data_IF_494555943185
#
_entry.id   IF_494555943185
#
_cell.length_a   1.000
_cell.length_b   1.000
_cell.length_c   1.000
_cell.angle_alpha   90.00
_cell.angle_beta   90.00
_cell.angle_gamma   90.00
#
_symmetry.space_group_name_H-M   'P 1'
#
loop_
_entity.id
_entity.type
_entity.pdbx_description
1 polymer ?
#
# COMPACT_ATOMS: atom_id res chain seq x y z
N UNK A 1 13.98 -33.28 9.33
CA UNK A 1 12.80 -32.86 10.28
C UNK A 1 14.06 -32.18 11.32
N UNK A 2 13.73 -30.91 11.85
CA UNK A 2 14.00 -29.85 12.63
C UNK A 2 12.85 -29.86 13.35
N UNK A 3 13.46 -30.57 14.98
CA UNK A 3 12.14 -30.37 16.08
C UNK A 3 13.39 -30.09 17.33
N UNK A 4 13.77 -28.66 17.23
CA UNK A 4 14.52 -27.85 18.27
C UNK A 4 14.47 -26.58 18.42
N UNK A 5 15.45 -25.68 19.09
CA UNK A 5 14.89 -24.31 19.64
C UNK A 5 14.87 -23.54 17.93
N UNK A 6 16.02 -23.69 17.11
CA UNK A 6 15.40 -23.25 15.83
C UNK A 6 13.95 -23.27 15.34
N UNK A 7 13.22 -24.22 15.42
CA UNK A 7 11.74 -24.05 15.30
C UNK A 7 10.87 -23.51 16.13
N UNK A 8 11.35 -23.59 17.22
CA UNK A 8 10.59 -23.32 18.50
C UNK A 8 10.18 -21.80 18.11
N UNK A 9 8.80 -21.63 18.92
CA UNK A 9 8.78 -20.06 19.09
C UNK A 9 9.18 -19.35 20.01
N UNK A 10 10.18 -18.65 20.34
CA UNK A 10 10.67 -17.85 21.54
C UNK A 10 9.89 -16.58 21.77
N UNK A 11 9.37 -16.50 22.96
CA UNK A 11 8.17 -15.74 23.47
C UNK A 11 9.30 -14.92 24.53
N UNK A 12 10.38 -15.27 24.89
CA UNK A 12 11.15 -14.65 25.84
C UNK A 12 12.25 -13.67 25.78
N UNK A 13 12.82 -13.86 24.80
CA UNK A 13 13.61 -12.85 23.95
C UNK A 13 13.44 -12.05 22.87
N UNK A 14 12.03 -11.19 23.41
CA UNK A 14 11.71 -10.08 22.36
C UNK A 14 12.45 -9.28 22.35
N UNK A 15 13.31 -8.46 20.99
CA UNK A 15 13.74 -7.21 21.06
C UNK A 15 12.89 -5.99 20.74
N UNK A 16 13.34 -4.66 20.97
CA UNK A 16 12.21 -3.55 20.58
C UNK A 16 12.02 -3.78 18.86
N UNK A 17 12.49 -4.42 18.33
CA UNK A 17 12.38 -4.71 17.06
C UNK A 17 11.12 -5.54 16.41
N UNK A 18 11.54 -6.65 17.51
CA UNK A 18 10.43 -7.95 17.41
C UNK A 18 9.06 -7.00 18.01
N UNK A 19 8.77 -6.35 18.94
CA UNK A 19 7.64 -5.79 19.15
C UNK A 19 7.19 -4.56 18.22
N UNK A 20 8.25 -3.89 17.87
CA UNK A 20 7.51 -2.78 16.57
C UNK A 20 7.30 -3.97 15.19
N UNK A 21 8.11 -4.87 15.05
CA UNK A 21 7.03 -5.68 13.66
C UNK A 21 5.52 -6.39 14.25
N UNK A 22 5.61 -7.21 15.18
CA UNK A 22 4.46 -7.27 15.91
C UNK A 22 3.51 -6.05 16.04
N UNK A 23 3.70 -5.37 15.84
CA UNK A 23 2.74 -3.85 16.40
C UNK A 23 2.30 -3.84 14.77
N UNK A 24 3.31 -3.29 14.01
CA UNK A 24 2.71 -3.47 12.50
C UNK A 24 2.33 -4.20 11.87
N UNK A 25 2.27 -5.75 12.00
CA UNK A 25 1.63 -6.49 11.90
C UNK A 25 0.39 -6.40 12.34
N UNK A 26 -0.06 -6.29 13.54
CA UNK A 26 -1.15 -5.85 14.23
C UNK A 26 -2.17 -5.08 13.49
N UNK A 27 -1.43 -3.93 13.18
CA UNK A 27 -1.85 -3.06 12.43
C UNK A 27 -2.61 -3.38 10.89
N UNK A 28 -1.66 -3.67 10.21
CA UNK A 28 -1.60 -4.32 9.22
C UNK A 28 -3.11 -4.93 8.87
N UNK A 29 -3.31 -6.31 10.07
CA UNK A 29 -4.28 -7.24 10.23
C UNK A 29 -5.71 -6.48 10.58
N UNK A 30 -5.43 -5.46 11.28
CA UNK A 30 -6.55 -4.88 11.81
C UNK A 30 -7.16 -4.07 10.47
N UNK A 31 -6.18 -3.29 10.08
CA UNK A 31 -6.65 -2.58 8.62
C UNK A 31 -7.19 -3.13 7.44
N UNK A 32 -6.48 -4.37 6.82
CA UNK A 32 -7.13 -5.21 6.22
C UNK A 32 -8.59 -5.86 6.49
N UNK A 33 -8.97 -6.34 7.68
CA UNK A 33 -9.80 -6.73 8.47
C UNK A 33 -11.42 -5.85 8.53
N UNK A 34 -10.63 -4.20 8.85
CA UNK A 34 -11.84 -2.97 8.73
C UNK A 34 -12.27 -2.74 7.23
N UNK A 35 -10.95 -2.67 6.59
CA UNK A 35 -11.56 -2.20 4.85
C UNK A 35 -11.97 -3.42 4.10
N UNK A 36 -13.23 -3.28 3.47
CA UNK A 36 -13.45 -4.48 2.88
C UNK A 36 -12.82 -4.29 1.55
N UNK A 37 -12.94 -3.36 0.68
CA UNK A 37 -11.57 -2.86 -0.05
C UNK A 37 -10.59 -3.75 -0.20
N UNK A 38 -9.73 -3.84 0.99
CA UNK A 38 -8.81 -4.77 0.69
C UNK A 38 -8.85 -6.06 1.43
N UNK A 39 -10.01 -7.03 1.13
CA UNK A 39 -10.60 -7.91 1.52
C UNK A 39 -11.53 -8.78 0.42
N UNK A 40 -11.31 -8.27 -0.58
CA UNK A 40 -12.41 -8.59 -1.56
C UNK A 40 -13.10 -10.38 -1.47
N UNK A 41 -14.16 -10.48 -1.70
CA UNK A 41 -14.73 -11.64 -1.60
C UNK A 41 -14.76 -12.80 -3.11
N UNK A 42 -15.32 -11.69 -4.35
CA UNK A 42 -15.84 -11.89 -5.10
C UNK A 42 -14.85 -10.85 -6.53
N UNK A 43 -14.55 -12.22 -8.12
CA UNK A 43 -14.08 -11.22 -8.94
C UNK A 43 -15.43 -10.36 -9.44
N UNK A 44 -16.33 -10.20 -9.11
CA UNK A 44 -17.57 -9.69 -9.98
C UNK A 44 -18.20 -8.29 -9.23
N UNK A 45 -17.75 -8.19 -8.42
CA UNK A 45 -17.99 -7.08 -7.15
C UNK A 45 -18.13 -5.29 -7.72
N UNK A 46 -17.72 -5.11 -8.84
CA UNK A 46 -17.52 -3.72 -9.71
C UNK A 46 -16.55 -3.14 -9.03
N UNK A 47 -15.36 -4.03 -8.92
CA UNK A 47 -13.74 -3.49 -8.09
C UNK A 47 -13.42 -2.88 -9.97
N UNK A 48 -12.96 -1.78 -9.65
CA UNK A 48 -12.48 -0.93 -10.66
C UNK A 48 -10.52 -1.42 -10.54
N UNK A 49 -9.74 -1.81 -11.50
CA UNK A 49 -8.16 -2.12 -11.07
C UNK A 49 -7.74 -1.00 -12.02
N UNK A 50 -6.79 -0.01 -11.58
CA UNK A 50 -5.93 0.29 -12.90
C UNK A 50 -4.23 0.80 -12.28
N UNK A 51 -3.78 0.17 -13.15
CA UNK A 51 -2.09 -0.23 -12.58
C UNK A 51 -1.20 1.16 -14.12
N UNK A 52 -0.18 1.49 -12.64
CA UNK A 52 0.27 3.05 -13.28
C UNK A 52 1.58 2.57 -13.16
N UNK A 53 2.77 3.49 -14.37
CA UNK A 53 3.74 3.58 -14.16
C UNK A 53 4.64 4.81 -13.38
N UNK A 54 5.58 4.86 -12.74
CA UNK A 54 6.28 5.62 -11.81
C UNK A 54 6.10 7.10 -12.19
N UNK A 55 5.64 7.12 -13.91
CA UNK A 55 5.74 8.52 -14.33
C UNK A 55 3.97 9.15 -14.28
N UNK A 56 3.26 8.40 -13.64
CA UNK A 56 2.19 9.01 -13.72
C UNK A 56 1.20 8.14 -14.39
N UNK A 57 1.76 7.89 -15.76
CA UNK A 57 0.59 6.94 -16.77
C UNK A 57 0.45 6.09 -16.04
N UNK A 58 -0.90 5.27 -16.96
CA UNK A 58 -1.11 3.32 -16.79
C UNK A 58 0.33 2.76 -17.83
N UNK A 59 0.17 2.27 -17.06
CA UNK A 59 0.80 0.54 -17.28
C UNK A 59 0.84 -0.01 -18.86
N UNK A 60 1.67 0.01 -19.56
CA UNK A 60 1.24 -0.39 -21.10
C UNK A 60 1.82 -2.19 -21.19
N UNK A 61 1.32 -2.38 -22.05
CA UNK A 61 1.67 -3.88 -22.31
C UNK A 61 2.70 -4.37 -21.96
N UNK A 62 3.74 -3.12 -22.94
CA UNK A 62 5.28 -3.98 -22.67
C UNK A 62 6.38 -3.48 -21.50
N UNK A 63 5.43 -2.80 -20.43
CA UNK A 63 6.31 -2.45 -19.62
C UNK A 63 6.44 -3.38 -18.34
N UNK A 64 5.42 -4.21 -18.41
CA UNK A 64 5.34 -5.47 -17.51
C UNK A 64 6.32 -6.35 -16.89
N UNK A 65 7.11 -6.42 -18.68
CA UNK A 65 8.36 -7.46 -18.59
C UNK A 65 9.72 -6.48 -17.88
N UNK A 66 9.57 -5.43 -17.73
CA UNK A 66 10.60 -4.98 -17.25
C UNK A 66 10.99 -4.64 -15.65
N UNK A 67 10.41 -5.07 -14.89
CA UNK A 67 10.44 -5.18 -13.26
C UNK A 67 10.46 -3.72 -12.77
N UNK A 68 9.80 -2.88 -13.53
CA UNK A 68 9.21 -1.42 -12.89
C UNK A 68 8.38 -1.19 -11.24
N UNK A 69 8.70 -0.30 -11.02
CA UNK A 69 8.42 0.54 -10.00
C UNK A 69 6.80 0.69 -10.31
N UNK A 70 5.63 0.04 -9.51
CA UNK A 70 3.98 0.36 -9.93
C UNK A 70 3.65 0.94 -8.74
N UNK A 71 2.18 1.55 -9.31
CA UNK A 71 1.42 1.68 -8.66
C UNK A 71 -0.18 1.15 -9.26
N UNK A 72 -0.78 0.96 -7.89
CA UNK A 72 -1.85 -0.49 -8.41
C UNK A 72 -3.00 1.04 -7.53
N UNK A 73 -4.12 1.46 -8.42
CA UNK A 73 -5.52 2.07 -7.87
C UNK A 73 -6.61 0.85 -7.97
N UNK A 74 -7.45 0.87 -6.34
CA UNK A 74 -8.43 0.07 -6.70
C UNK A 74 -9.41 0.98 -6.24
N UNK A 75 -10.43 0.93 -6.86
CA UNK A 75 -11.74 1.15 -6.91
C UNK A 75 -13.30 0.98 -6.58
N UNK A 76 -14.13 1.19 -5.60
CA UNK A 76 -15.09 0.56 -5.82
C UNK A 76 -16.45 1.79 -5.46
N UNK A 77 -16.56 2.71 -6.36
CA UNK A 77 -17.61 3.83 -5.86
C UNK A 77 -18.68 3.39 -5.44
N UNK A 78 -19.15 1.98 -5.05
CA UNK A 78 -20.55 2.13 -4.37
C UNK A 78 -20.06 2.14 -2.92
N UNK A 79 -19.15 2.07 -2.65
CA UNK A 79 -18.69 2.04 -0.97
C UNK A 79 -18.81 4.02 -0.69
N UNK A 80 -18.65 4.53 -1.73
CA UNK A 80 -18.55 6.01 -1.34
C UNK A 80 -19.40 6.71 0.10
N UNK A 81 -20.88 6.30 0.08
CA UNK A 81 -21.67 6.49 0.91
C UNK A 81 -21.64 5.91 2.22
N UNK A 82 -20.74 4.61 2.61
CA UNK A 82 -20.20 3.70 3.85
C UNK A 82 -19.19 4.76 4.48
N UNK A 83 -19.71 5.03 5.40
CA UNK A 83 -18.75 6.05 6.38
C UNK A 83 -17.89 5.04 7.34
N UNK A 84 -16.68 6.06 6.97
CA UNK A 84 -15.44 5.05 7.32
C UNK A 84 -15.18 3.52 7.14
N UNK A 85 -16.02 3.44 5.65
CA UNK A 85 -15.25 2.83 4.40
C UNK A 85 -14.51 3.20 3.83
N UNK A 86 -13.22 2.76 2.72
CA UNK A 86 -12.77 3.47 1.95
C UNK A 86 -13.08 2.68 0.77
N UNK A 87 -13.47 3.81 -0.30
CA UNK A 87 -13.76 3.73 -1.96
C UNK A 87 -12.71 3.54 -2.88
N UNK A 88 -11.60 4.24 -2.56
CA UNK A 88 -10.41 4.71 -3.32
C UNK A 88 -9.55 4.18 -2.29
N UNK A 89 -7.89 3.39 -2.94
CA UNK A 89 -7.07 3.07 -2.06
C UNK A 89 -5.85 3.08 -3.54
N UNK A 90 -4.82 3.63 -3.72
CA UNK A 90 -3.57 3.75 -4.12
C UNK A 90 -2.32 3.00 -3.17
N UNK A 91 -1.63 1.49 -4.04
CA UNK A 91 -0.62 1.25 -3.56
C UNK A 91 0.49 1.12 -4.42
N UNK A 92 1.50 1.90 -4.21
CA UNK A 92 2.54 2.20 -4.62
C UNK A 92 3.58 1.37 -4.43
N UNK A 93 4.52 0.53 -5.35
CA UNK A 93 5.44 -0.53 -5.16
C UNK A 93 6.86 -0.47 -5.86
N UNK A 94 7.88 -0.20 -4.87
CA UNK A 94 9.32 -0.01 -5.15
C UNK A 94 10.23 -0.94 -5.10
N UNK A 95 10.44 -2.22 -6.16
CA UNK A 95 11.31 -2.72 -5.82
C UNK A 95 12.67 -2.47 -6.17
N UNK A 96 12.95 -1.86 -6.22
CA UNK A 96 14.54 -1.62 -6.79
C UNK A 96 15.50 -0.68 -5.36
N UNK A 97 16.33 -1.22 -5.27
CA UNK A 97 16.79 -0.29 -3.93
C UNK A 97 16.92 1.17 -3.82
N UNK A 98 17.36 2.13 -5.24
CA UNK A 98 17.13 3.29 -5.38
C UNK A 98 15.87 4.29 -5.21
N UNK A 99 15.50 5.34 -4.20
CA UNK A 99 14.33 5.99 -4.72
C UNK A 99 14.16 6.27 -6.09
N UNK A 100 12.27 6.23 -5.96
CA UNK A 100 12.18 5.92 -7.45
C UNK A 100 11.18 7.59 -7.19
N UNK A 101 11.11 8.70 -8.01
CA UNK A 101 10.07 9.43 -8.24
C UNK A 101 8.83 9.10 -8.55
N UNK A 102 7.88 8.97 -7.71
CA UNK A 102 6.64 8.69 -8.14
C UNK A 102 5.43 9.73 -8.54
N UNK A 103 5.23 10.05 -9.93
CA UNK A 103 3.88 11.11 -10.06
C UNK A 103 2.54 10.29 -9.36
N UNK A 104 2.00 10.76 -8.40
CA UNK A 104 0.87 10.33 -7.67
C UNK A 104 -0.05 10.75 -8.85
N UNK A 105 -1.14 9.55 -9.32
CA UNK A 105 -2.24 9.65 -9.78
C UNK A 105 -3.50 10.84 -9.73
N UNK A 106 -3.47 11.75 -9.63
CA UNK A 106 -4.95 12.00 -9.57
C UNK A 106 -6.09 12.43 -10.26
N UNK A 107 -7.06 11.43 -10.01
CA UNK A 107 -8.23 11.31 -10.10
C UNK A 107 -8.88 11.21 -9.03
N UNK A 108 -10.23 11.59 -9.39
CA UNK A 108 -11.17 12.33 -8.75
C UNK A 108 -10.76 13.32 -7.08
N UNK A 109 -11.74 13.27 -6.52
CA UNK A 109 -11.87 15.06 -5.97
C UNK A 109 -11.14 14.47 -4.32
N UNK A 110 -10.14 15.31 -3.48
CA UNK A 110 -10.42 15.57 -2.28
C UNK A 110 -9.06 14.70 -2.39
N UNK A 111 -7.51 14.46 -3.32
CA UNK A 111 -6.41 14.08 -3.39
C UNK A 111 -6.02 12.82 -2.31
N UNK A 112 -4.75 12.19 -2.14
CA UNK A 112 -4.72 11.19 -1.23
C UNK A 112 -3.58 11.16 -0.03
N UNK A 113 -4.17 10.73 1.12
CA UNK A 113 -3.60 10.32 2.46
C UNK A 113 -3.16 9.22 2.23
N UNK A 114 -1.48 9.58 2.49
CA UNK A 114 -0.31 8.67 3.04
C UNK A 114 -1.07 7.62 4.46
N UNK A 115 -1.62 6.34 4.44
CA UNK A 115 -1.86 5.78 5.38
C UNK A 115 -1.03 4.70 5.95
N UNK A 116 -0.12 4.46 5.12
CA UNK A 116 0.90 3.27 5.73
C UNK A 116 1.98 3.21 4.56
N UNK A 117 3.42 3.18 5.30
CA UNK A 117 4.55 2.72 4.28
C UNK A 117 5.88 2.26 5.11
N UNK A 118 6.50 1.23 4.14
CA UNK A 118 7.46 0.59 4.62
C UNK A 118 8.32 1.06 4.65
N UNK A 119 8.99 2.21 4.38
CA UNK A 119 10.17 3.18 4.58
C UNK A 119 10.02 3.77 5.84
N UNK A 120 11.70 3.92 6.98
CA UNK A 120 11.92 4.21 8.11
C UNK A 120 11.61 5.39 8.08
N UNK A 121 11.21 6.34 7.28
CA UNK A 121 10.40 7.77 7.70
C UNK A 121 8.65 7.79 7.47
N UNK A 122 8.28 7.62 8.85
CA UNK A 122 6.59 7.83 9.38
C UNK A 122 6.49 8.57 8.80
N UNK A 123 5.63 9.17 7.82
CA UNK A 123 4.66 9.96 7.35
C UNK A 123 3.42 9.77 7.17
N UNK A 124 2.35 9.52 8.47
CA UNK A 124 1.22 8.43 7.96
C UNK A 124 0.61 9.76 8.08
N UNK A 125 -0.72 9.94 7.84
CA UNK A 125 -1.26 11.39 7.46
C UNK A 125 -1.33 12.44 6.77
N UNK A 126 -0.12 12.21 6.15
CA UNK A 126 0.14 13.57 5.09
C UNK A 126 -0.61 13.47 3.69
N UNK A 127 -1.89 14.53 3.63
CA UNK A 127 -2.29 14.93 2.63
C UNK A 127 -1.74 15.00 1.35
N UNK A 128 -1.97 14.67 0.09
CA UNK A 128 -1.25 14.48 -0.93
C UNK A 128 -2.39 15.53 -2.14
N UNK A 129 -2.71 16.76 -2.16
CA UNK A 129 -4.09 17.34 -2.79
C UNK A 129 -3.45 17.98 -4.42
N UNK A 130 -1.83 18.02 -4.71
CA UNK A 130 -1.67 18.29 -5.50
C UNK A 130 -0.82 17.03 -6.54
N UNK A 131 -0.76 17.23 -8.11
CA UNK A 131 0.53 16.58 -8.91
C UNK A 131 1.79 16.47 -8.26
N UNK A 132 2.15 15.80 -7.35
CA UNK A 132 3.38 16.15 -6.55
C UNK A 132 4.10 14.27 -7.53
N UNK A 133 5.54 14.70 -7.09
CA UNK A 133 6.65 13.61 -7.30
C UNK A 133 6.74 13.28 -5.75
N UNK A 134 6.21 11.98 -5.46
CA UNK A 134 6.48 11.57 -4.10
C UNK A 134 7.73 10.52 -4.47
N UNK A 135 8.52 10.41 -3.46
CA UNK A 135 9.53 10.21 -3.52
C UNK A 135 9.28 8.87 -3.10
N UNK A 136 9.15 7.85 -3.64
CA UNK A 136 9.01 6.36 -3.43
C UNK A 136 10.17 5.62 -2.36
N UNK A 137 10.72 5.15 -1.51
CA UNK A 137 11.96 5.09 -0.91
C UNK A 137 12.23 3.43 -1.36
N UNK A 138 13.68 3.02 -1.90
CA UNK A 138 14.14 1.88 -2.30
C UNK A 138 13.67 0.61 -1.58
N UNK A 139 13.36 -0.74 -2.04
CA UNK A 139 12.74 -1.66 -1.52
C UNK A 139 11.14 -1.79 -0.69
N UNK A 140 10.64 -0.41 -1.07
CA UNK A 140 9.69 0.35 -0.15
C UNK A 140 7.98 0.03 -0.79
N UNK A 141 7.09 -0.25 -0.20
CA UNK A 141 5.62 -0.13 -0.21
C UNK A 141 4.99 1.07 0.11
N UNK A 142 4.20 1.74 -0.41
CA UNK A 142 3.45 2.94 0.02
C UNK A 142 1.86 2.79 0.27
N UNK A 143 1.16 2.57 0.71
CA UNK A 143 -0.33 2.56 0.82
C UNK A 143 -0.83 4.20 1.42
N UNK A 144 -1.82 4.59 -0.08
CA UNK A 144 -2.85 5.73 0.06
C UNK A 144 -4.33 5.33 -0.12
N UNK A 145 -4.74 6.24 1.11
CA UNK A 145 -6.36 6.23 0.48
C UNK A 145 -7.00 7.31 0.17
N UNK A 146 -8.16 7.68 -0.09
CA UNK A 146 -9.35 9.03 0.13
C UNK A 146 -9.51 9.66 1.57
N UNK A 147 -9.41 10.81 1.40
CA UNK A 147 -9.94 11.51 3.11
C UNK A 147 -10.63 10.83 3.61
#
# INVERSE_FOLDING_TARGET
CQDSEISWVNWEAQSEQDHALRHFTQRLIALRAEQPLLRRESWRDGLEIRWFNAGGGLQQSEQWDEGSTLGLAISRPDLEQEEGIWHDVLMLFNPFEGDVPFQIPQFGEGGWVLELSTAEEKTDGVIITETIDFVLAGRSIALFRRP
#
